data_IF_917054870205
#
_entry.id   IF_917054870205
#
_cell.length_a   1.000
_cell.length_b   1.000
_cell.length_c   1.000
_cell.angle_alpha   90.00
_cell.angle_beta   90.00
_cell.angle_gamma   90.00
#
_symmetry.space_group_name_H-M   'P 1'
#
loop_
_entity.id
_entity.type
_entity.pdbx_description
1 polymer ?
#
# COMPACT_ATOMS: atom_id res chain seq x y z
N UNK A 1 -3.48 16.68 1.70
CA UNK A 1 -4.02 15.86 2.93
C UNK A 1 -3.23 14.54 3.70
N UNK A 2 -3.00 14.69 4.52
CA UNK A 2 -2.55 13.37 5.36
C UNK A 2 -1.80 12.15 4.95
N UNK A 3 -2.59 11.27 4.22
CA UNK A 3 -1.96 10.76 3.06
C UNK A 3 -0.92 10.84 2.35
N UNK A 4 -0.94 12.32 1.42
CA UNK A 4 -0.18 12.62 0.55
C UNK A 4 0.77 13.22 1.36
N UNK A 5 0.72 14.15 2.14
CA UNK A 5 2.10 14.29 2.73
C UNK A 5 2.84 13.35 3.54
N UNK A 6 2.39 12.11 4.24
CA UNK A 6 3.17 11.21 4.19
C UNK A 6 3.53 10.56 3.35
N UNK A 7 3.11 10.61 2.55
CA UNK A 7 3.84 9.69 0.95
C UNK A 7 5.09 10.56 1.01
N UNK A 8 5.37 11.79 0.30
CA UNK A 8 6.04 12.62 0.17
C UNK A 8 7.36 13.02 1.32
N UNK A 9 6.96 12.85 2.66
CA UNK A 9 7.61 12.73 3.89
C UNK A 9 8.33 11.17 3.38
N UNK A 10 7.85 10.31 3.38
CA UNK A 10 9.01 9.06 3.12
C UNK A 10 9.58 9.32 1.90
N UNK A 11 9.09 9.84 0.22
CA UNK A 11 10.15 10.13 -0.56
C UNK A 11 11.19 10.82 -0.53
N UNK A 12 11.33 11.24 0.52
CA UNK A 12 12.73 11.85 0.92
C UNK A 12 12.37 13.77 0.48
N UNK A 13 10.92 13.67 0.66
CA UNK A 13 10.41 15.17 0.57
C UNK A 13 9.98 15.99 2.26
N UNK A 14 10.58 15.47 3.08
CA UNK A 14 10.16 16.05 4.34
C UNK A 14 10.87 17.40 4.36
N UNK A 15 11.66 18.01 4.06
CA UNK A 15 11.99 19.21 4.30
C UNK A 15 11.18 20.39 3.32
N UNK A 16 10.17 19.97 2.42
CA UNK A 16 9.19 20.44 1.86
C UNK A 16 8.37 20.61 1.61
N UNK A 17 7.21 20.28 2.94
CA UNK A 17 6.32 19.70 2.97
C UNK A 17 5.26 20.61 2.48
N UNK A 18 5.74 21.89 2.89
CA UNK A 18 4.95 23.01 2.37
C UNK A 18 4.63 22.88 1.00
N UNK A 19 5.80 22.65 0.08
CA UNK A 19 5.54 22.61 -1.28
C UNK A 19 4.72 21.36 -1.57
N UNK A 20 4.28 20.46 -0.77
CA UNK A 20 3.32 19.21 -1.12
C UNK A 20 2.09 20.03 -1.48
N UNK A 21 1.70 19.47 -2.94
CA UNK A 21 0.23 19.54 -3.24
C UNK A 21 -0.76 19.59 -2.39
N UNK A 22 -1.69 20.56 -2.62
CA UNK A 22 -3.04 19.66 -1.25
C UNK A 22 -4.19 18.90 -1.70
N UNK A 23 -4.02 19.37 -3.07
CA UNK A 23 -5.14 18.31 -3.63
C UNK A 23 -4.63 17.31 -4.49
N UNK A 24 -5.27 16.16 -4.62
CA UNK A 24 -5.10 15.41 -5.82
C UNK A 24 -6.08 14.72 -6.31
N UNK A 25 -6.15 14.38 -7.73
CA UNK A 25 -7.07 13.48 -8.81
C UNK A 25 -6.89 11.90 -8.67
N UNK A 26 -7.35 11.25 -8.06
CA UNK A 26 -6.60 9.47 -7.98
C UNK A 26 -8.63 9.11 -8.29
N UNK A 27 -8.16 7.64 -8.75
CA UNK A 27 -8.63 6.66 -8.82
C UNK A 27 -9.24 6.04 -7.43
N UNK A 28 -10.36 5.60 -7.22
CA UNK A 28 -10.70 5.42 -5.52
C UNK A 28 -11.49 4.11 -5.43
N UNK A 29 -11.33 3.26 -4.43
CA UNK A 29 -12.48 2.24 -4.14
C UNK A 29 -13.21 2.00 -5.01
N UNK A 30 -14.18 2.64 -5.13
CA UNK A 30 -15.38 2.59 -5.56
C UNK A 30 -15.34 2.87 -7.57
N UNK A 31 -14.32 3.42 -7.64
CA UNK A 31 -13.79 2.86 -9.50
C UNK A 31 -13.50 1.31 -9.19
N UNK A 32 -12.65 1.13 -8.49
CA UNK A 32 -12.03 -0.44 -8.83
C UNK A 32 -13.05 -1.08 -8.76
N UNK A 33 -14.08 -0.69 -7.38
CA UNK A 33 -15.22 -1.87 -7.80
C UNK A 33 -16.31 -1.89 -8.68
N UNK A 34 -16.09 -1.16 -9.57
CA UNK A 34 -16.88 -0.97 -10.20
C UNK A 34 -16.32 -1.54 -11.76
N UNK A 35 -15.30 -2.29 -11.87
CA UNK A 35 -14.71 -2.92 -12.62
C UNK A 35 -15.29 -3.97 -13.39
N UNK A 36 -14.82 -4.45 -14.09
CA UNK A 36 -15.37 -5.73 -14.05
C UNK A 36 -14.08 -7.34 -13.84
N UNK A 37 -12.98 -6.37 -13.90
CA UNK A 37 -11.91 -7.27 -13.47
C UNK A 37 -10.85 -6.49 -12.66
N UNK A 38 -9.88 -6.95 -11.87
CA UNK A 38 -8.95 -6.29 -11.68
C UNK A 38 -7.26 -6.60 -11.78
N UNK A 39 -6.56 -6.11 -11.77
CA UNK A 39 -5.44 -6.98 -11.67
C UNK A 39 -3.98 -6.00 -10.70
N UNK A 40 -3.71 -6.80 -9.52
CA UNK A 40 -2.92 -6.28 -8.48
C UNK A 40 -1.64 -6.88 -8.80
N UNK A 41 -0.44 -5.93 -8.69
CA UNK A 41 0.82 -6.58 -8.39
C UNK A 41 1.66 -5.88 -7.01
N UNK A 42 2.06 -6.64 -6.29
CA UNK A 42 2.04 -6.19 -4.70
C UNK A 42 3.88 -7.04 -5.35
N UNK A 43 4.36 -5.54 -5.18
CA UNK A 43 6.33 -5.90 -5.62
C UNK A 43 7.15 -5.24 -4.69
N UNK A 44 8.20 -5.51 -4.20
CA UNK A 44 9.12 -4.35 -3.12
C UNK A 44 10.18 -3.63 -4.42
N UNK A 45 10.08 -4.16 -5.28
CA UNK A 45 11.28 -3.90 -6.47
C UNK A 45 12.51 -3.44 -5.39
N UNK A 46 13.08 -2.65 -5.22
CA UNK A 46 14.27 -2.78 -4.89
C UNK A 46 14.52 -1.75 -3.84
N UNK A 47 13.27 -1.94 -2.46
CA UNK A 47 13.15 -1.43 -1.68
C UNK A 47 14.37 -2.02 -0.75
N UNK A 48 15.17 -2.68 -0.39
CA UNK A 48 15.90 -2.85 0.47
C UNK A 48 15.86 -3.17 1.43
N UNK A 49 16.28 -3.66 2.23
CA UNK A 49 15.83 -3.87 3.71
C UNK A 49 14.91 -3.63 4.32
N UNK A 50 14.59 -2.32 3.99
CA UNK A 50 13.21 -1.72 4.95
C UNK A 50 11.93 -1.93 4.24
N UNK A 51 11.41 -3.93 3.25
CA UNK A 51 10.59 -4.13 2.98
C UNK A 51 9.35 -4.53 3.64
N UNK A 52 9.68 -4.17 5.30
CA UNK A 52 8.64 -4.90 6.47
C UNK A 52 7.16 -3.97 6.48
N UNK A 53 7.54 -2.92 5.64
CA UNK A 53 6.28 -2.01 6.19
C UNK A 53 5.34 -2.24 4.50
N UNK A 54 5.73 -2.61 3.29
CA UNK A 54 5.14 -2.89 2.38
C UNK A 54 4.47 -4.58 2.47
N UNK A 55 5.53 -5.53 3.17
CA UNK A 55 4.47 -6.35 3.52
C UNK A 55 3.66 -6.43 4.47
N UNK A 56 4.00 -6.06 5.45
CA UNK A 56 2.57 -5.59 6.28
C UNK A 56 1.32 -5.50 5.48
N UNK A 57 1.62 -4.20 4.77
CA UNK A 57 0.09 -3.58 4.30
C UNK A 57 -0.56 -4.72 3.18
N UNK A 58 0.38 -5.32 2.51
CA UNK A 58 -0.22 -6.28 1.65
C UNK A 58 -1.11 -7.34 2.38
N UNK A 59 -0.58 -8.01 3.45
CA UNK A 59 -0.94 -8.87 4.31
C UNK A 59 -2.43 -8.27 5.01
N UNK A 60 -2.36 -7.01 5.45
CA UNK A 60 -3.59 -6.28 5.94
C UNK A 60 -4.60 -6.26 4.83
N UNK A 61 -4.36 -5.43 3.63
CA UNK A 61 -5.22 -5.85 2.68
C UNK A 61 -5.80 -7.15 1.98
N UNK A 62 -5.08 -7.84 1.70
CA UNK A 62 -5.00 -9.46 1.03
C UNK A 62 -6.07 -10.10 2.16
N UNK A 63 -5.34 -10.21 3.25
CA UNK A 63 -6.46 -10.90 4.78
C UNK A 63 -6.60 -10.38 5.78
N UNK A 64 -6.41 -9.08 6.14
CA UNK A 64 -6.97 -8.32 7.25
C UNK A 64 -8.01 -8.55 7.39
N UNK A 65 -8.79 -7.80 8.19
CA UNK A 65 -10.65 -7.36 8.37
C UNK A 65 -11.12 -6.22 7.22
N UNK A 66 -11.53 -6.57 6.29
CA UNK A 66 -12.17 -5.42 5.21
C UNK A 66 -13.25 -4.25 6.27
N UNK A 67 -12.14 -3.27 5.96
CA UNK A 67 -12.42 -1.85 7.02
C UNK A 67 -11.91 -0.83 6.16
N UNK A 68 -12.38 0.71 6.10
CA UNK A 68 -12.59 1.82 5.90
C UNK A 68 -11.21 2.14 5.90
N UNK A 69 -10.55 1.94 7.24
CA UNK A 69 -8.78 2.29 7.35
C UNK A 69 -8.08 1.49 6.82
N UNK A 70 -8.52 0.30 6.06
CA UNK A 70 -7.31 0.09 5.29
C UNK A 70 -8.32 -0.27 3.81
N UNK A 71 -8.37 0.82 3.05
CA UNK A 71 -9.30 1.03 2.16
C UNK A 71 -8.93 -0.30 0.77
N UNK A 72 -7.97 -0.20 0.74
CA UNK A 72 -7.37 -1.49 -0.11
C UNK A 72 -8.17 -2.67 -0.14
N UNK A 73 -8.41 -3.06 1.44
CA UNK A 73 -9.16 -4.27 2.12
C UNK A 73 -10.52 -4.44 1.53
N UNK A 74 -11.06 -3.55 0.61
CA UNK A 74 -12.02 -3.68 0.35
C UNK A 74 -12.36 -4.48 -1.06
N UNK A 75 -10.97 -4.69 -1.79
CA UNK A 75 -10.65 -5.35 -2.98
C UNK A 75 -10.77 -6.96 -3.02
N UNK A 76 -10.72 -7.53 -1.13
CA UNK A 76 -11.24 -8.62 -0.74
C UNK A 76 -12.84 -9.15 -1.43
N UNK A 77 -13.42 -8.15 -1.40
CA UNK A 77 -14.95 -8.35 -2.41
C UNK A 77 -15.43 -8.31 -3.78
N UNK A 78 -14.24 -7.67 -4.37
CA UNK A 78 -14.19 -7.67 -5.50
C UNK A 78 -13.51 -9.06 -6.29
N UNK A 79 -13.77 -9.58 -7.53
CA UNK A 79 -12.89 -10.06 -8.50
C UNK A 79 -11.85 -9.46 -9.25
N UNK A 80 -10.75 -10.50 -8.96
CA UNK A 80 -9.30 -10.09 -9.34
C UNK A 80 -8.58 -10.80 -9.39
N UNK A 81 -7.41 -10.65 -9.95
CA UNK A 81 -6.38 -11.46 -10.10
C UNK A 81 -4.98 -10.83 -9.20
N UNK A 82 -4.30 -11.11 -7.85
CA UNK A 82 -3.05 -10.87 -7.30
C UNK A 82 -1.77 -11.38 -7.71
N UNK A 83 -1.07 -10.83 -8.23
CA UNK A 83 0.46 -11.09 -8.47
C UNK A 83 1.38 -10.43 -7.29
N UNK A 84 1.55 -11.43 -6.48
CA UNK A 84 2.76 -11.54 -4.87
C UNK A 84 4.16 -11.89 -5.83
N UNK A 85 5.33 -11.00 -5.48
CA UNK A 85 6.36 -11.23 -5.78
C UNK A 85 6.84 -12.35 -4.36
N UNK A 86 8.20 -12.61 -4.08
CA UNK A 86 8.90 -13.80 -3.75
C UNK A 86 8.95 -12.80 -2.29
N UNK A 87 9.58 -11.74 -2.50
CA UNK A 87 10.29 -11.25 -1.97
C UNK A 87 9.03 -10.64 -0.61
N UNK A 88 7.73 -10.16 -1.73
CA UNK A 88 6.73 -10.09 -0.66
C UNK A 88 5.91 -10.78 -0.23
N UNK A 89 6.14 -12.04 -0.04
CA UNK A 89 5.43 -13.23 0.59
C UNK A 89 6.08 -14.18 1.76
N UNK A 90 7.68 -13.38 1.93
CA UNK A 90 8.24 -13.76 2.96
C UNK A 90 7.78 -13.51 3.92
N UNK A 91 8.06 -14.25 4.89
CA UNK A 91 7.44 -13.51 6.46
C UNK A 91 8.13 -12.25 6.82
N UNK A 92 7.42 -11.41 7.94
CA UNK A 92 8.03 -10.38 8.50
C UNK A 92 8.86 -10.94 9.59
N UNK A 93 10.10 -10.41 9.32
CA UNK A 93 10.74 -11.08 10.47
C UNK A 93 10.76 -10.18 11.82
N UNK A 94 10.49 -10.25 13.42
CA UNK A 94 11.04 -9.51 14.55
C UNK A 94 11.63 -8.62 14.40
N UNK A 95 12.71 -8.17 13.62
CA UNK A 95 13.68 -7.36 13.46
C UNK A 95 13.07 -6.49 12.72
N UNK A 96 12.62 -6.69 11.81
CA UNK A 96 11.66 -6.37 10.82
C UNK A 96 10.98 -4.86 11.34
N UNK A 97 9.99 -5.33 12.17
CA UNK A 97 8.94 -4.56 12.90
C UNK A 97 10.11 -3.70 13.39
N UNK A 98 11.09 -3.61 14.22
CA UNK A 98 11.90 -2.38 14.68
C UNK A 98 12.37 -1.45 14.00
N UNK A 99 12.82 -1.95 12.59
CA UNK A 99 13.58 -1.25 11.47
C UNK A 99 12.00 0.18 10.64
N UNK A 100 10.93 0.03 11.70
CA UNK A 100 9.98 1.07 11.14
C UNK A 100 10.35 2.24 11.82
#
# INVERSE_FOLDING_TARGET
>A
SAGTDGWYARSGGGAALWHTPRYSVSIGPRDVMHARDHLERHDLGYCGGYSSWERMVSRLQLYGPVCKEVPASLYQLTKGTIYVSEEMALPIAPMDLYAL
#
